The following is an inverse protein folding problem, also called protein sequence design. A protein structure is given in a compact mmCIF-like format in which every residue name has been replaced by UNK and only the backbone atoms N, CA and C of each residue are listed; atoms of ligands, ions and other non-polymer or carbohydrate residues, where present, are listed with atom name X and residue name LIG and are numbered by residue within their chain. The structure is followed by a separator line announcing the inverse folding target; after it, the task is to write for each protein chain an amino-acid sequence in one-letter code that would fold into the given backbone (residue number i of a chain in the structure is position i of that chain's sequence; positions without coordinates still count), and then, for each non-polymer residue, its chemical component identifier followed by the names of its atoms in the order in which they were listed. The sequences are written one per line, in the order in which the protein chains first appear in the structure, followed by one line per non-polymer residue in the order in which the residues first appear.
data_IF_107032142736
#
_entry.id   IF_107032142736
#
_cell.length_a   1.000
_cell.length_b   1.000
_cell.length_c   1.000
_cell.angle_alpha   90.00
_cell.angle_beta   90.00
_cell.angle_gamma   90.00
#
_symmetry.space_group_name_H-M   'P 1'
#
loop_
_entity.id
_entity.type
_entity.pdbx_description
1 polymer ?
#
# COMPACT_ATOMS: atom_id res chain seq x y z
N UNK A 1 28.42 38.50 -13.31
CA UNK A 1 27.81 37.31 -13.08
C UNK A 1 26.70 37.20 -11.94
N UNK A 2 25.95 37.74 -12.22
CA UNK A 2 25.05 38.53 -10.86
C UNK A 2 24.48 37.68 -9.76
N UNK A 3 24.48 38.24 -8.55
CA UNK A 3 24.34 37.03 -7.43
C UNK A 3 23.10 37.12 -7.10
N UNK A 4 22.18 37.21 -7.63
CA UNK A 4 20.42 37.39 -8.11
C UNK A 4 20.04 35.86 -9.02
N UNK A 5 21.25 35.62 -9.81
CA UNK A 5 20.77 34.36 -10.26
C UNK A 5 21.56 33.38 -9.40
N UNK A 6 22.37 33.25 -8.85
CA UNK A 6 23.05 32.14 -8.05
C UNK A 6 22.04 32.28 -7.01
N UNK A 7 21.32 33.22 -6.80
CA UNK A 7 20.34 32.76 -5.28
C UNK A 7 18.79 32.11 -5.90
N UNK A 8 18.07 32.29 -6.87
CA UNK A 8 17.14 31.68 -7.75
C UNK A 8 18.01 30.81 -8.16
N UNK A 9 19.11 29.81 -8.25
CA UNK A 9 19.08 28.66 -8.40
C UNK A 9 19.46 27.67 -7.21
N UNK A 10 19.47 28.23 -6.05
CA UNK A 10 19.79 27.77 -4.96
C UNK A 10 18.33 27.54 -4.58
N UNK A 11 17.31 28.45 -4.62
CA UNK A 11 16.21 28.48 -4.27
C UNK A 11 15.69 27.48 -4.95
N UNK A 12 15.68 27.16 -6.26
CA UNK A 12 14.77 26.39 -6.83
C UNK A 12 15.67 24.82 -6.56
N UNK A 13 17.00 24.77 -5.95
CA UNK A 13 17.48 22.80 -5.57
C UNK A 13 16.97 22.81 -4.37
N UNK A 14 16.74 24.03 -3.58
CA UNK A 14 15.88 23.32 -2.06
C UNK A 14 14.26 22.73 -2.49
N UNK A 15 13.64 23.44 -2.98
CA UNK A 15 12.19 23.03 -3.59
C UNK A 15 11.67 22.07 -4.01
N UNK A 16 13.14 20.65 -4.45
CA UNK A 16 12.81 19.86 -5.42
C UNK A 16 13.51 18.28 -4.18
N UNK A 17 13.27 18.21 -3.06
CA UNK A 17 14.22 17.61 -2.32
C UNK A 17 13.28 17.45 -1.03
N UNK A 18 12.02 17.46 -0.90
CA UNK A 18 10.88 17.37 0.23
C UNK A 18 9.57 16.15 -0.27
N UNK A 19 9.93 15.41 -0.50
CA UNK A 19 9.15 14.02 -0.55
C UNK A 19 9.81 12.68 0.42
N UNK A 20 10.25 13.26 1.60
CA UNK A 20 10.67 12.28 2.83
C UNK A 20 9.35 11.90 3.67
N UNK A 21 8.67 10.50 2.81
CA UNK A 21 8.17 10.10 4.52
C UNK A 21 8.43 10.35 5.07
N UNK A 22 7.67 10.84 6.29
CA UNK A 22 7.94 10.84 7.80
C UNK A 22 7.62 9.51 8.03
N UNK A 23 8.95 8.90 8.43
CA UNK A 23 9.03 7.46 9.52
C UNK A 23 8.70 8.00 10.59
N UNK A 24 7.76 7.91 11.25
CA UNK A 24 6.95 7.42 12.60
C UNK A 24 7.80 6.60 13.42
N UNK A 25 8.76 6.67 14.11
CA UNK A 25 9.87 6.41 15.10
C UNK A 25 8.58 5.15 15.86
N UNK A 26 8.83 3.59 15.25
CA UNK A 26 7.71 2.75 15.61
C UNK A 26 7.90 2.79 17.41
N UNK A 27 7.69 2.87 18.04
CA UNK A 27 7.33 2.61 19.33
C UNK A 27 7.40 1.07 19.72
N UNK A 28 8.00 0.52 20.36
CA UNK A 28 8.24 -1.18 20.57
C UNK A 28 7.07 -1.50 21.26
N UNK A 29 5.75 -2.29 20.86
CA UNK A 29 4.84 -2.95 21.63
C UNK A 29 3.50 -2.05 21.43
N UNK A 30 3.49 -1.40 20.50
CA UNK A 30 2.01 -0.99 20.38
C UNK A 30 1.58 -1.96 19.14
N UNK A 31 0.54 -2.58 19.25
CA UNK A 31 -0.10 -3.15 18.21
C UNK A 31 -0.01 -2.64 17.35
N UNK A 32 0.11 -2.68 16.04
CA UNK A 32 0.04 -1.53 14.98
C UNK A 32 -1.48 -1.71 14.61
N UNK A 33 -2.06 -0.81 14.43
CA UNK A 33 -3.06 -0.55 13.61
C UNK A 33 -3.11 -1.56 11.76
N UNK A 34 -4.54 -1.84 11.71
CA UNK A 34 -4.51 -2.59 10.25
C UNK A 34 -4.04 -1.90 8.81
N UNK A 35 -4.42 -0.76 9.30
CA UNK A 35 -4.06 0.50 8.70
C UNK A 35 -1.88 0.71 8.36
N UNK A 36 -1.56 0.82 9.89
CA UNK A 36 -0.26 1.01 9.87
C UNK A 36 0.66 -0.28 9.34
N UNK A 37 -0.27 -1.29 9.99
CA UNK A 37 0.51 -2.64 9.40
C UNK A 37 0.35 -2.62 7.90
N UNK A 38 -0.05 -2.46 7.33
CA UNK A 38 -0.73 -2.68 5.61
C UNK A 38 0.25 -2.33 4.55
N UNK A 39 0.69 -0.72 5.25
CA UNK A 39 1.70 0.25 4.85
C UNK A 39 3.19 -0.29 5.31
N UNK A 40 3.18 -0.53 6.24
CA UNK A 40 4.62 -1.39 6.91
C UNK A 40 4.77 -2.73 5.91
N UNK A 41 4.64 -3.11 5.60
CA UNK A 41 4.08 -4.83 4.77
C UNK A 41 4.15 -3.92 3.06
N UNK A 42 3.57 -2.88 2.96
CA UNK A 42 3.87 -2.61 1.71
C UNK A 42 5.58 -1.78 1.40
N UNK A 43 5.37 -1.28 2.21
CA UNK A 43 7.12 -0.63 2.07
C UNK A 43 8.21 -1.92 1.85
N UNK A 44 7.82 -2.51 3.12
CA UNK A 44 8.96 -3.47 3.28
C UNK A 44 8.84 -4.58 1.40
N UNK A 45 7.60 -4.62 1.11
CA UNK A 45 7.58 -5.27 -0.49
C UNK A 45 8.05 -4.30 -2.00
N UNK A 46 8.24 -3.08 -1.21
CA UNK A 46 8.26 -2.19 -2.42
C UNK A 46 10.24 -2.39 -2.13
N UNK A 47 10.79 -1.96 -1.05
CA UNK A 47 12.22 -2.25 -0.52
C UNK A 47 12.70 -3.65 -0.89
N UNK A 48 12.04 -4.64 -0.78
CA UNK A 48 12.52 -5.91 -1.34
C UNK A 48 12.59 -6.31 -2.60
N UNK A 49 11.83 -5.17 -3.83
CA UNK A 49 11.41 -5.64 -5.22
C UNK A 49 10.37 -6.54 -5.46
N UNK A 50 9.67 -7.27 -4.51
CA UNK A 50 9.07 -8.62 -4.56
C UNK A 50 7.43 -7.97 -4.62
N UNK A 51 7.57 -6.87 -5.51
CA UNK A 51 6.03 -6.32 -6.05
C UNK A 51 5.34 -7.04 -6.75
N UNK A 52 4.60 -7.30 -6.83
CA UNK A 52 3.64 -7.94 -8.10
C UNK A 52 3.32 -7.31 -9.19
N UNK A 53 3.79 -7.54 -10.08
CA UNK A 53 4.57 -6.40 -11.10
C UNK A 53 2.57 -6.63 -11.85
N UNK A 54 1.86 -7.62 -12.17
CA UNK A 54 0.63 -8.12 -12.91
C UNK A 54 -0.60 -6.97 -12.48
N UNK A 55 -0.55 -6.45 -11.14
CA UNK A 55 -1.60 -5.71 -10.28
C UNK A 55 -0.90 -3.90 -9.65
N UNK A 56 -1.56 -3.57 -10.28
CA UNK A 56 -1.24 -1.80 -9.67
C UNK A 56 -1.80 -1.41 -8.26
N UNK A 57 -1.30 -1.09 -7.77
CA UNK A 57 -1.59 -0.71 -6.18
C UNK A 57 -2.71 0.74 -6.21
N UNK A 58 -3.72 0.53 -5.46
CA UNK A 58 -4.67 1.54 -5.50
C UNK A 58 -4.11 3.09 -4.32
N UNK A 59 -4.09 3.74 -4.73
CA UNK A 59 -3.24 5.19 -4.08
C UNK A 59 -4.23 5.07 -2.41
N UNK A 60 -3.58 5.16 -1.14
CA UNK A 60 -4.26 5.02 -0.30
C UNK A 60 -4.82 3.97 0.58
N UNK A 61 -4.74 2.60 -0.31
CA UNK A 61 -5.44 1.58 -0.19
C UNK A 61 -4.27 0.01 -0.45
N UNK A 62 -3.28 0.01 -0.12
CA UNK A 62 -2.22 -0.96 0.10
C UNK A 62 -2.80 -2.03 0.08
N UNK A 63 -4.01 -2.92 0.34
CA UNK A 63 -4.49 -3.79 -0.12
C UNK A 63 -5.61 -4.02 -1.32
N UNK A 64 -5.67 -3.04 -1.72
CA UNK A 64 -6.44 -2.71 -2.97
C UNK A 64 -5.86 -2.80 -4.19
N UNK A 65 -5.62 -3.91 -5.23
CA UNK A 65 -4.86 -3.99 -6.29
C UNK A 65 -6.15 -3.86 -7.70
N UNK A 66 -5.34 -2.90 -8.72
CA UNK A 66 -6.02 -3.00 -10.22
C UNK A 66 -5.86 -3.76 -10.76
N UNK A 67 -6.20 -3.90 -11.95
CA UNK A 67 -5.30 -4.29 -13.59
C UNK A 67 -6.05 -3.09 -14.72
N UNK A 68 -5.78 -3.51 -16.15
CA UNK A 68 -5.97 -2.76 -16.59
C UNK A 68 -7.47 -2.83 -17.44
N UNK A 69 -7.74 -4.31 -16.98
CA UNK A 69 -9.74 -3.76 -16.97
C UNK A 69 -10.66 -3.45 -16.32
N UNK A 70 -9.91 -3.60 -15.04
CA UNK A 70 -10.70 -2.85 -13.87
C UNK A 70 -10.69 -1.59 -13.64
N UNK A 71 -9.84 -1.20 -14.06
CA UNK A 71 -9.37 0.63 -13.89
C UNK A 71 -10.41 1.56 -15.20
N UNK A 72 -9.96 0.59 -16.84
CA UNK A 72 -10.98 0.79 -17.51
C UNK A 72 -12.64 0.81 -17.19
N UNK A 73 -12.89 -0.04 -16.24
CA UNK A 73 -14.31 -0.55 -15.85
C UNK A 73 -14.71 0.27 -15.03
N UNK A 74 -14.30 1.11 -13.85
CA UNK A 74 -14.31 1.94 -13.01
C UNK A 74 -15.34 3.19 -13.07
N UNK A 75 -15.13 3.74 -14.37
CA UNK A 75 -15.39 5.22 -15.16
C UNK A 75 -17.21 4.91 -15.19
N UNK A 76 -17.50 3.56 -15.95
CA UNK A 76 -18.47 3.05 -16.69
C UNK A 76 -19.28 2.45 -15.39
N UNK A 77 -19.20 2.17 -14.79
CA UNK A 77 -20.39 2.04 -13.45
C UNK A 77 -20.91 2.80 -12.94
N UNK A 78 -22.73 2.72 -12.56
CA UNK A 78 -23.47 3.58 -12.44
C UNK A 78 -23.97 3.01 -11.28
N UNK A 79 -24.39 1.43 -11.35
CA UNK A 79 -25.08 1.35 -10.19
C UNK A 79 -24.60 0.66 -8.73
N UNK A 80 -25.05 1.17 -8.14
CA UNK A 80 -24.23 0.82 -6.86
C UNK A 80 -23.95 -0.50 -6.35
N UNK A 81 -24.84 -1.37 -6.66
CA UNK A 81 -24.21 -3.15 -6.76
C UNK A 81 -22.84 -3.74 -7.37
N UNK A 82 -23.24 -2.72 -8.82
CA UNK A 82 -21.97 -2.73 -10.02
C UNK A 82 -20.72 -2.42 -9.33
N UNK A 83 -20.50 -1.24 -8.62
CA UNK A 83 -19.84 -0.19 -7.90
C UNK A 83 -18.56 -1.41 -6.65
N UNK A 84 -19.71 -1.94 -6.12
CA UNK A 84 -19.95 -2.54 -5.07
C UNK A 84 -18.60 -4.66 -5.68
N UNK A 85 -19.33 -4.64 -6.52
CA UNK A 85 -18.50 -5.77 -7.02
C UNK A 85 -17.56 -5.77 -8.03
N UNK A 86 -17.03 -4.54 -8.43
CA UNK A 86 -15.94 -4.03 -9.24
C UNK A 86 -14.79 -4.10 -7.89
N UNK A 87 -15.13 -3.15 -6.70
CA UNK A 87 -14.32 -2.81 -4.84
C UNK A 87 -14.01 -4.19 -4.57
N UNK A 88 -14.83 -5.47 -4.74
CA UNK A 88 -14.67 -6.40 -4.01
C UNK A 88 -13.19 -7.51 -4.49
N UNK A 89 -13.77 -7.58 -6.12
CA UNK A 89 -12.99 -8.13 -7.40
C UNK A 89 -11.44 -7.01 -7.39
N UNK A 90 -11.02 -5.61 -6.82
CA UNK A 90 -9.90 -4.83 -6.41
C UNK A 90 -9.50 -5.81 -5.00
N UNK A 91 -10.31 -5.86 -4.52
CA UNK A 91 -9.88 -6.01 -3.04
C UNK A 91 -9.30 -7.55 -3.43
N UNK A 92 -9.63 -8.57 -4.13
CA UNK A 92 -9.25 -9.78 -4.36
C UNK A 92 -7.84 -9.95 -4.96
N UNK A 93 -7.80 -9.06 -6.00
CA UNK A 93 -6.30 -9.20 -6.63
C UNK A 93 -5.50 -8.56 -5.83
N UNK A 94 -5.73 -7.51 -4.58
CA UNK A 94 -4.82 -7.56 -4.20
C UNK A 94 -4.62 -8.37 -2.80
N UNK A 95 -5.26 -9.44 -2.38
CA UNK A 95 -5.38 -10.52 -1.86
C UNK A 95 -4.17 -11.28 -2.54
N UNK A 96 -4.19 -11.45 -3.71
CA UNK A 96 -3.50 -12.38 -4.50
C UNK A 96 -2.14 -12.16 -4.73
N UNK A 97 -2.50 -10.47 -5.11
CA UNK A 97 -0.90 -10.25 -5.15
C UNK A 97 -0.20 -10.40 -3.63
N UNK A 98 -0.85 -9.85 -2.50
CA UNK A 98 -0.01 -9.74 -1.19
C UNK A 98 0.14 -11.30 -1.09
N UNK A 99 -0.60 -12.22 -1.36
CA UNK A 99 0.04 -13.86 -0.82
C UNK A 99 1.29 -14.30 -1.53
N UNK A 100 1.71 -13.72 -3.09
CA UNK A 100 2.64 -13.84 -3.62
C UNK A 100 3.44 -13.02 -3.19
N UNK A 101 3.70 -11.63 -2.86
CA UNK A 101 4.42 -11.31 -2.37
C UNK A 101 5.40 -11.58 -0.89
N UNK A 102 4.39 -11.86 0.16
CA UNK A 102 4.63 -12.34 1.51
C UNK A 102 5.64 -13.76 1.04
N UNK A 103 5.17 -14.41 -0.12
CA UNK A 103 5.77 -15.70 0.03
C UNK A 103 7.15 -15.55 -0.54
N UNK A 104 7.38 -14.35 -1.51
CA UNK A 104 8.57 -13.41 -1.97
C UNK A 104 9.65 -13.05 -0.88
N UNK A 105 8.63 -12.28 0.22
CA UNK A 105 9.88 -11.44 1.11
C UNK A 105 10.83 -12.36 1.13
N UNK A 106 12.37 -11.65 1.74
CA UNK A 106 13.32 -12.37 1.96
C UNK A 106 12.96 -12.52 3.95
N UNK A 107 13.81 -13.24 4.52
CA UNK A 107 13.61 -13.70 5.55
C UNK A 107 13.58 -12.40 6.73
N UNK A 108 14.70 -11.97 6.36
CA UNK A 108 15.45 -10.78 7.10
C UNK A 108 14.02 -9.58 7.33
N UNK A 109 12.93 -9.20 6.25
CA UNK A 109 12.26 -8.39 6.30
C UNK A 109 11.28 -9.20 7.12
N UNK A 110 10.73 -10.38 7.01
CA UNK A 110 10.04 -11.00 7.63
C UNK A 110 10.28 -10.82 9.09
N UNK A 111 11.71 -10.51 9.63
CA UNK A 111 11.72 -11.09 11.29
C UNK A 111 10.95 -9.02 12.19
N UNK A 112 10.93 -8.46 10.96
CA UNK A 112 10.16 -6.92 11.47
C UNK A 112 8.84 -7.11 11.84
N UNK A 113 7.99 -8.38 11.33
CA UNK A 113 6.50 -8.77 12.15
C UNK A 113 7.02 -9.52 12.68
N UNK A 114 7.82 -9.58 13.20
CA UNK A 114 7.65 -10.79 14.35
C UNK A 114 7.59 -9.38 15.95
N UNK A 115 6.52 -10.48 16.75
CA UNK A 115 6.30 -9.65 17.92
C UNK A 115 7.51 -9.80 19.05
N UNK A 116 7.15 -9.14 20.09
CA UNK A 116 8.02 -9.31 21.27
C UNK A 116 8.59 -10.34 21.85
N UNK A 117 7.67 -11.54 21.73
CA UNK A 117 7.85 -13.07 22.05
C UNK A 117 8.45 -13.58 20.77
N UNK A 118 10.05 -13.97 20.93
CA UNK A 118 10.29 -15.17 20.54
C UNK A 118 10.95 -15.53 19.39
N UNK A 119 9.51 -15.56 18.58
CA UNK A 119 9.06 -16.49 17.63
C UNK A 119 9.21 -15.42 16.36
N UNK A 120 9.71 -16.24 15.64
CA UNK A 120 9.36 -15.79 13.84
C UNK A 120 8.15 -15.89 13.52
N UNK A 121 7.73 -15.02 13.06
CA UNK A 121 6.43 -14.77 12.18
C UNK A 121 6.69 -15.58 11.49
N UNK A 122 5.57 -16.79 10.48
CA UNK A 122 5.77 -17.38 9.79
C UNK A 122 4.62 -16.51 8.54
N UNK A 123 5.13 -17.14 7.38
CA UNK A 123 4.51 -16.49 6.03
C UNK A 123 2.85 -16.75 6.27
N UNK A 124 2.61 -17.71 6.54
CA UNK A 124 1.22 -18.02 6.63
C UNK A 124 0.45 -17.15 7.80
N UNK A 125 0.84 -16.69 8.85
CA UNK A 125 0.49 -15.90 9.83
C UNK A 125 0.23 -14.45 9.39
N UNK A 126 1.96 -14.08 8.84
CA UNK A 126 1.28 -12.95 8.10
C UNK A 126 0.25 -12.62 6.45
N UNK A 127 0.04 -13.60 6.17
CA UNK A 127 -0.95 -13.79 5.34
C UNK A 127 -2.31 -13.68 5.24
N UNK A 128 -2.43 -14.35 6.77
CA UNK A 128 -3.64 -14.44 7.29
C UNK A 128 -4.32 -13.26 8.30
N UNK A 129 -2.87 -12.40 8.69
CA UNK A 129 -3.10 -10.63 9.19
C UNK A 129 -3.78 -10.21 8.25
N UNK A 130 -3.03 -10.15 6.95
CA UNK A 130 -3.35 -9.30 5.81
C UNK A 130 -4.85 -9.19 5.52
N UNK A 131 -5.41 -10.56 5.00
CA UNK A 131 -6.97 -10.98 4.92
C UNK A 131 -7.60 -10.52 6.17
N UNK A 132 -7.43 -10.49 7.31
CA UNK A 132 -8.01 -9.83 8.94
C UNK A 132 -8.23 -8.27 8.53
N UNK A 133 -7.14 -7.71 7.89
CA UNK A 133 -6.76 -6.16 7.83
C UNK A 133 -7.62 -5.41 6.83
N UNK A 134 -8.09 -6.71 5.81
CA UNK A 134 -8.03 -6.32 4.36
C UNK A 134 -10.02 -6.10 4.69
N UNK A 135 -10.62 -6.79 5.15
CA UNK A 135 -12.05 -6.83 5.18
C UNK A 135 -12.56 -5.69 5.58
N UNK A 136 -12.04 -4.71 6.67
CA UNK A 136 -12.64 -3.53 7.02
C UNK A 136 -12.56 -1.94 6.23
N UNK A 137 -11.90 -2.16 4.86
CA UNK A 137 -11.95 -0.71 4.46
C UNK A 137 -12.91 -0.78 3.18
N UNK A 138 -13.74 -1.25 2.97
CA UNK A 138 -15.04 -1.21 2.04
C UNK A 138 -16.04 0.07 1.98
N UNK A 139 -16.33 0.65 3.60
CA UNK A 139 -17.02 2.06 3.80
C UNK A 139 -16.28 3.23 3.54
N UNK A 140 -14.69 2.72 3.66
CA UNK A 140 -13.39 3.59 3.74
C UNK A 140 -13.85 3.97 2.02
N UNK A 141 -13.50 3.57 0.93
CA UNK A 141 -13.23 3.21 -0.24
C UNK A 141 -14.76 4.07 -0.81
N UNK A 142 -16.13 3.70 -0.49
CA UNK A 142 -16.75 4.47 -1.26
C UNK A 142 -17.01 5.77 -0.98
N UNK A 143 -16.75 6.18 0.43
CA UNK A 143 -16.44 7.83 0.74
C UNK A 143 -15.50 8.49 0.22
N UNK A 144 -14.31 7.55 -0.24
CA UNK A 144 -13.11 8.08 -0.52
C UNK A 144 -13.24 8.58 -2.14
N UNK A 145 -14.17 7.95 -2.83
CA UNK A 145 -14.55 7.99 -4.25
C UNK A 145 -13.51 7.12 -4.91
N UNK A 146 -12.96 5.61 -4.66
CA UNK A 146 -11.74 5.27 -5.09
C UNK A 146 -12.05 4.87 -6.84
N UNK A 147 -13.47 5.03 -7.18
CA UNK A 147 -13.08 5.34 -8.72
C UNK A 147 -12.53 6.60 -9.91
N UNK A 148 -12.42 7.66 -8.73
CA UNK A 148 -11.32 8.95 -9.19
C UNK A 148 -9.75 8.70 -9.03
N UNK A 149 -9.40 7.59 -7.82
CA UNK A 149 -8.36 6.60 -7.86
C UNK A 149 -7.81 5.80 -8.34
N UNK A 150 -8.83 4.87 -9.37
CA UNK A 150 -8.12 3.93 -10.25
C UNK A 150 -7.98 4.39 -11.75
N UNK A 151 -8.22 5.75 -12.15
CA UNK A 151 -8.45 6.50 -13.06
C UNK A 151 -6.97 6.68 -13.74
#
# INVERSE_FOLDING_TARGET
MDGRLAACLVVSLVLLNSCAPVVEKMEPGRPFSCQEFLETLDRAVVRAGVRNASFHPVPGFPNVRTNRFLSALGQRLEEPGARQAWIEEMARLGFLAMDKEISNLPDELMLSFGGHGSGTVSRKELSQRVRQCSRLTFSQMEEAGIASLVA
#
